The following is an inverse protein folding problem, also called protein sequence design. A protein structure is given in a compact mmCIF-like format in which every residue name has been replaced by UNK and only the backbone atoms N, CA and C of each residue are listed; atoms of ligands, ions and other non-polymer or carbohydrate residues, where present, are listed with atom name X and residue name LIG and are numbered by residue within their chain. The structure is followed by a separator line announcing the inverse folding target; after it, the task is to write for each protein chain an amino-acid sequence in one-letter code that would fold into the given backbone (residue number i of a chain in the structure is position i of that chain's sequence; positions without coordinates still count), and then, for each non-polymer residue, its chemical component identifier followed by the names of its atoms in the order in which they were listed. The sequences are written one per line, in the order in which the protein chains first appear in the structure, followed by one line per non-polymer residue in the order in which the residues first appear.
data_IF_408387915897
#
_entry.id   IF_408387915897
#
_cell.length_a   1.000
_cell.length_b   1.000
_cell.length_c   1.000
_cell.angle_alpha   90.00
_cell.angle_beta   90.00
_cell.angle_gamma   90.00
#
_symmetry.space_group_name_H-M   'P 1'
#
loop_
_entity.id
_entity.type
_entity.pdbx_description
1 polymer ?
#
# COMPACT_ATOMS: atom_id res chain seq x y z
N UNK A 1 7.37 -11.06 -20.12
CA UNK A 1 6.75 -11.99 -18.95
C UNK A 1 4.68 -11.20 -18.77
N UNK A 2 4.12 -12.41 -18.64
CA UNK A 2 3.00 -11.96 -19.07
C UNK A 2 2.29 -11.69 -17.77
N UNK A 3 2.00 -9.40 -17.51
CA UNK A 3 1.65 -9.28 -16.72
C UNK A 3 0.34 -9.07 -16.12
N UNK A 4 0.05 -9.71 -16.88
CA UNK A 4 -2.22 -9.56 -16.89
C UNK A 4 -1.94 -10.09 -15.48
N UNK A 5 -3.14 -9.09 -14.48
CA UNK A 5 -4.06 -9.95 -13.11
C UNK A 5 -5.19 -11.42 -13.58
N UNK A 6 -4.32 -12.49 -12.93
CA UNK A 6 -5.50 -13.84 -13.55
C UNK A 6 -5.53 -13.98 -12.16
N UNK A 7 -6.91 -14.65 -12.37
CA UNK A 7 -7.61 -15.21 -10.97
C UNK A 7 -6.61 -16.75 -10.75
N UNK A 8 -6.10 -17.19 -10.05
CA UNK A 8 -5.74 -18.27 -9.66
C UNK A 8 -6.80 -19.90 -9.18
N UNK A 9 -7.83 -19.02 -7.84
CA UNK A 9 -8.57 -19.65 -7.26
C UNK A 9 -9.42 -18.53 -6.49
N UNK A 10 -10.80 -19.96 -6.75
CA UNK A 10 -11.97 -19.21 -6.12
C UNK A 10 -12.68 -20.61 -5.80
N UNK A 11 -13.56 -20.19 -4.50
CA UNK A 11 -14.29 -21.45 -4.42
C UNK A 11 -15.36 -21.70 -4.93
N UNK A 12 -16.17 -20.51 -5.46
CA UNK A 12 -17.52 -19.83 -6.15
C UNK A 12 -17.10 -18.78 -7.14
N UNK A 13 -17.62 -18.81 -8.51
CA UNK A 13 -17.47 -17.62 -9.26
C UNK A 13 -18.74 -17.84 -9.89
N UNK A 14 -19.26 -16.96 -9.97
CA UNK A 14 -20.21 -16.58 -10.37
C UNK A 14 -20.19 -14.96 -11.50
N UNK A 15 -20.94 -15.32 -12.68
CA UNK A 15 -21.08 -14.13 -13.64
C UNK A 15 -22.07 -12.85 -13.95
N UNK A 16 -22.61 -12.32 -13.44
CA UNK A 16 -23.49 -11.22 -13.56
C UNK A 16 -23.01 -10.10 -14.33
N UNK A 17 -24.27 -10.09 -15.30
CA UNK A 17 -23.88 -9.35 -16.50
C UNK A 17 -25.13 -7.88 -15.64
N UNK A 18 -25.23 -6.63 -15.72
CA UNK A 18 -26.28 -5.89 -15.55
C UNK A 18 -25.92 -4.61 -16.38
N UNK A 19 -26.56 -4.03 -16.99
CA UNK A 19 -26.86 -2.73 -17.89
C UNK A 19 -25.19 -2.72 -19.05
N UNK A 20 -25.42 -4.27 -19.54
CA UNK A 20 -24.32 -4.68 -20.24
C UNK A 20 -23.06 -4.55 -19.84
N UNK A 21 -22.27 -4.99 -18.68
CA UNK A 21 -21.31 -4.67 -18.16
C UNK A 21 -21.03 -5.88 -17.30
N UNK A 22 -20.43 -7.40 -17.73
CA UNK A 22 -20.12 -8.39 -16.87
C UNK A 22 -19.08 -8.49 -15.74
N UNK A 23 -19.66 -8.57 -14.62
CA UNK A 23 -18.78 -9.02 -13.28
C UNK A 23 -18.89 -10.48 -12.87
N UNK A 24 -17.40 -10.42 -12.71
CA UNK A 24 -17.37 -11.19 -11.66
C UNK A 24 -17.47 -11.40 -10.08
N UNK A 25 -18.53 -12.21 -9.22
CA UNK A 25 -18.57 -12.38 -8.41
C UNK A 25 -17.97 -13.82 -7.75
N UNK A 26 -16.96 -13.30 -6.60
CA UNK A 26 -15.48 -14.64 -6.40
C UNK A 26 -15.74 -14.94 -4.80
N UNK A 27 -15.88 -15.93 -4.15
CA UNK A 27 -16.44 -16.16 -2.92
C UNK A 27 -15.66 -17.40 -2.20
N UNK A 28 -14.58 -17.10 -1.30
CA UNK A 28 -13.87 -18.44 -0.92
C UNK A 28 -12.59 -18.32 -1.07
N UNK A 29 -11.59 -18.39 -0.46
CA UNK A 29 -10.25 -18.59 -1.05
C UNK A 29 -9.76 -18.16 -2.26
N UNK A 30 -10.02 -16.66 -2.44
CA UNK A 30 -10.01 -16.32 -3.83
C UNK A 30 -8.63 -15.72 -3.53
N UNK A 31 -7.80 -16.23 -4.74
CA UNK A 31 -6.44 -16.14 -5.44
C UNK A 31 -6.08 -15.13 -6.26
N UNK A 32 -5.68 -14.08 -6.67
CA UNK A 32 -5.27 -13.44 -8.08
C UNK A 32 -3.66 -13.14 -8.09
N UNK A 33 -3.00 -13.52 -9.15
CA UNK A 33 -1.88 -13.35 -9.31
C UNK A 33 -1.24 -12.07 -10.57
N UNK A 34 -0.29 -11.54 -10.61
CA UNK A 34 0.03 -10.69 -11.49
C UNK A 34 1.54 -10.38 -11.30
N UNK A 35 2.45 -11.35 -12.34
CA UNK A 35 4.03 -11.85 -12.27
C UNK A 35 4.22 -12.16 -11.50
N UNK A 36 4.73 -11.31 -10.24
CA UNK A 36 5.72 -11.56 -8.89
C UNK A 36 4.65 -11.47 -7.76
N UNK A 37 3.53 -10.75 -8.45
CA UNK A 37 2.36 -10.63 -7.36
C UNK A 37 1.62 -11.37 -6.79
N UNK A 38 1.19 -11.69 -5.57
CA UNK A 38 0.02 -12.85 -5.15
C UNK A 38 -0.91 -11.75 -4.81
N UNK A 39 -2.19 -12.09 -4.89
CA UNK A 39 -3.39 -11.11 -3.40
C UNK A 39 -4.36 -11.98 -3.40
N UNK A 40 -5.02 -12.32 -1.62
CA UNK A 40 -5.31 -13.18 -1.62
C UNK A 40 -6.66 -12.21 -0.57
N UNK A 41 -7.95 -13.10 -0.75
CA UNK A 41 -9.03 -12.59 -0.13
C UNK A 41 -9.93 -13.39 0.25
N UNK A 42 -10.95 -12.73 1.03
CA UNK A 42 -12.45 -14.19 1.73
C UNK A 42 -13.70 -13.88 -0.07
N UNK A 43 -13.65 -12.56 -0.25
CA UNK A 43 -14.56 -12.42 -1.66
C UNK A 43 -14.04 -11.04 -2.21
N UNK A 44 -14.31 -11.38 -3.82
CA UNK A 44 -14.11 -10.11 -4.72
C UNK A 44 -15.14 -9.80 -5.74
N UNK A 45 -15.07 -8.75 -6.16
CA UNK A 45 -15.80 -8.15 -7.18
C UNK A 45 -15.17 -7.84 -8.76
N UNK A 46 -15.00 -8.30 -9.25
CA UNK A 46 -13.90 -8.22 -10.36
C UNK A 46 -14.66 -8.35 -11.96
N UNK A 47 -14.14 -6.96 -12.70
CA UNK A 47 -14.03 -6.86 -14.08
C UNK A 47 -13.18 -7.59 -15.13
N UNK A 48 -13.36 -8.32 -15.61
CA UNK A 48 -12.28 -9.23 -16.31
C UNK A 48 -11.72 -8.14 -17.69
N UNK A 49 -12.45 -7.62 -18.13
CA UNK A 49 -12.18 -6.81 -19.54
C UNK A 49 -11.48 -5.63 -19.40
N UNK A 50 -11.85 -4.95 -17.90
CA UNK A 50 -11.35 -3.96 -17.73
C UNK A 50 -10.21 -4.44 -16.72
N UNK A 51 -9.86 -5.32 -16.05
CA UNK A 51 -9.07 -5.67 -14.97
C UNK A 51 -8.91 -4.63 -14.01
N UNK A 52 -10.22 -4.59 -13.57
CA UNK A 52 -10.42 -3.76 -12.45
C UNK A 52 -11.11 -4.57 -11.43
N UNK A 53 -11.29 -3.94 -9.74
CA UNK A 53 -12.09 -4.70 -9.21
C UNK A 53 -12.02 -4.69 -7.53
N UNK A 54 -12.30 -5.59 -6.56
CA UNK A 54 -12.49 -4.75 -5.32
C UNK A 54 -12.30 -6.01 -4.33
N UNK A 55 -11.40 -6.70 -3.65
CA UNK A 55 -11.27 -7.39 -2.83
C UNK A 55 -12.09 -7.23 -1.37
N UNK A 56 -12.61 -8.21 -0.86
CA UNK A 56 -13.44 -7.34 0.32
C UNK A 56 -12.33 -9.03 1.40
N UNK A 57 -12.50 -8.50 2.88
CA UNK A 57 -12.34 -9.78 3.64
C UNK A 57 -10.98 -10.66 4.04
N UNK A 58 -10.19 -9.99 4.69
CA UNK A 58 -8.87 -10.65 5.10
C UNK A 58 -8.00 -10.75 4.17
N UNK A 59 -7.79 -8.91 3.59
CA UNK A 59 -7.43 -8.82 2.09
C UNK A 59 -5.63 -8.76 2.46
N UNK A 60 -4.88 -10.06 1.72
CA UNK A 60 -3.28 -9.37 1.60
C UNK A 60 -2.72 -9.68 0.25
N UNK A 61 -1.57 -8.97 0.08
CA UNK A 61 -0.83 -8.75 -1.02
C UNK A 61 0.38 -9.10 -0.35
N UNK A 62 1.18 -9.86 -0.78
CA UNK A 62 2.60 -10.29 -1.33
C UNK A 62 3.13 -9.62 -2.46
N UNK A 63 4.81 -9.29 -2.85
CA UNK A 63 5.54 -9.64 -3.88
C UNK A 63 6.99 -9.26 -3.47
N UNK A 64 6.60 -10.19 -3.35
CA UNK A 64 8.72 -10.27 -3.57
C UNK A 64 9.27 -10.61 -1.82
N UNK A 65 9.39 -9.49 -1.28
CA UNK A 65 9.84 -9.53 0.26
C UNK A 65 8.91 -8.20 0.84
N UNK A 66 7.64 -7.75 0.43
CA UNK A 66 6.38 -6.92 0.41
C UNK A 66 5.34 -7.32 1.06
N UNK A 67 4.62 -6.84 1.35
CA UNK A 67 3.22 -6.93 2.08
C UNK A 67 2.70 -5.83 2.39
N UNK A 68 1.04 -6.46 1.95
CA UNK A 68 0.28 -5.50 2.26
C UNK A 68 -0.73 -6.09 2.39
N UNK A 69 -1.70 -5.34 3.73
CA UNK A 69 -2.85 -5.94 4.20
C UNK A 69 -4.21 -5.18 4.43
N UNK A 70 -5.24 -5.21 4.47
CA UNK A 70 -6.16 -4.53 4.47
C UNK A 70 -7.76 -5.06 4.63
N UNK A 71 -8.73 -4.39 5.36
CA UNK A 71 -10.19 -4.73 5.29
C UNK A 71 -10.28 -4.67 3.82
N UNK A 72 -10.80 -3.74 2.62
CA UNK A 72 -10.70 -4.04 1.01
C UNK A 72 -9.91 -3.47 0.50
N UNK A 73 -9.77 -3.58 -0.56
CA UNK A 73 -8.63 -3.50 -2.16
C UNK A 73 -9.26 -3.24 -3.14
N UNK A 74 -8.61 -2.11 -3.35
CA UNK A 74 -9.50 -1.47 -5.22
C UNK A 74 -8.21 -2.09 -5.89
N UNK A 75 -7.86 -2.54 -7.14
CA UNK A 75 -7.14 -2.78 -7.99
C UNK A 75 -7.54 -2.05 -9.24
N UNK A 76 -6.44 -1.78 -10.19
CA UNK A 76 -6.64 -0.91 -11.16
C UNK A 76 -5.42 -1.91 -12.00
N UNK A 77 -5.48 -2.64 -12.08
CA UNK A 77 -4.40 -3.49 -13.22
C UNK A 77 -3.38 -3.28 -14.07
N UNK A 78 -4.72 -2.02 -14.95
CA UNK A 78 -3.85 -2.04 -16.06
C UNK A 78 -2.86 -0.55 -15.68
N UNK A 79 -3.27 -0.09 -14.70
CA UNK A 79 -2.22 1.10 -14.28
C UNK A 79 -1.26 1.07 -13.03
N UNK A 80 -1.24 -0.40 -12.75
CA UNK A 80 -0.48 -0.64 -11.12
C UNK A 80 -0.88 0.20 -10.56
N UNK A 81 -1.63 0.33 -10.20
CA UNK A 81 -2.49 0.83 -8.89
C UNK A 81 -3.17 -0.05 -7.95
N UNK A 82 -2.75 -0.20 -6.15
CA UNK A 82 -3.71 -0.86 -5.31
C UNK A 82 -4.03 0.57 -4.32
N UNK A 83 -5.22 0.44 -3.99
CA UNK A 83 -5.79 1.14 -2.90
C UNK A 83 -6.44 0.48 -1.97
N UNK A 84 -5.26 0.21 -0.66
CA UNK A 84 -5.80 -0.11 0.10
C UNK A 84 -6.73 0.61 0.99
N UNK A 85 -8.32 0.13 2.26
CA UNK A 85 -8.91 0.90 2.35
C UNK A 85 -8.75 0.30 4.03
N UNK A 86 -9.07 0.50 5.36
CA UNK A 86 -9.32 0.38 6.61
C UNK A 86 -8.37 -0.45 7.17
N UNK A 87 -7.65 -0.42 8.10
CA UNK A 87 -6.59 -0.78 8.94
C UNK A 87 -5.30 -1.43 7.70
N UNK A 88 -5.27 -0.34 6.96
CA UNK A 88 -4.03 -0.35 5.41
C UNK A 88 -2.84 -0.90 6.21
N UNK A 89 -1.76 -1.72 5.70
CA UNK A 89 -0.48 -1.72 5.97
C UNK A 89 -0.07 -2.05 5.22
N UNK A 90 1.06 -1.87 4.57
CA UNK A 90 2.83 -2.15 4.03
C UNK A 90 3.74 -2.60 4.71
N UNK A 91 4.45 -3.36 4.52
CA UNK A 91 6.00 -3.19 5.12
C UNK A 91 6.76 -4.78 4.39
N UNK A 92 7.57 -4.58 5.10
CA UNK A 92 8.94 -6.02 4.71
C UNK A 92 10.05 -5.73 5.81
N UNK A 93 11.08 -6.44 5.94
CA UNK A 93 11.93 -6.76 6.57
C UNK A 93 12.92 -5.15 7.49
N UNK A 94 12.27 -4.01 6.71
CA UNK A 94 13.08 -2.52 6.80
C UNK A 94 12.56 -1.64 7.86
N UNK A 95 10.79 -1.49 7.02
CA UNK A 95 10.11 -0.47 7.43
C UNK A 95 8.61 -1.29 7.82
N UNK A 96 7.56 -0.79 8.51
CA UNK A 96 6.54 -0.64 8.53
C UNK A 96 5.26 0.40 8.53
N UNK A 97 4.40 0.78 7.29
CA UNK A 97 3.98 1.63 7.07
C UNK A 97 2.21 1.89 7.32
N UNK A 98 1.75 2.15 8.45
CA UNK A 98 -0.08 1.73 8.25
C UNK A 98 -0.94 3.35 8.29
N UNK A 99 -1.59 3.03 7.78
CA UNK A 99 -2.98 4.68 7.86
C UNK A 99 -3.95 3.72 7.29
N UNK A 100 -5.03 4.93 7.19
CA UNK A 100 -6.65 4.73 7.21
C UNK A 100 -6.77 4.39 5.02
N UNK A 101 -5.83 4.54 4.94
CA UNK A 101 -6.13 4.59 3.17
C UNK A 101 -4.59 4.46 3.00
N UNK A 102 -4.13 3.83 1.70
CA UNK A 102 -2.97 3.23 1.35
C UNK A 102 -3.11 3.18 -0.25
N UNK A 103 -2.45 4.03 -0.76
CA UNK A 103 -2.17 4.62 -2.40
C UNK A 103 -0.81 3.39 -2.56
N UNK A 104 -0.78 2.18 -3.71
CA UNK A 104 0.53 1.80 -3.82
C UNK A 104 1.15 1.25 -5.04
N UNK A 105 2.11 1.84 -5.69
CA UNK A 105 2.15 2.22 -7.17
C UNK A 105 3.05 0.99 -7.57
N UNK A 106 3.08 -0.54 -8.27
CA UNK A 106 3.10 -1.75 -7.64
C UNK A 106 4.78 -2.11 -8.79
N UNK A 107 4.64 -1.23 -9.53
CA UNK A 107 5.73 -0.88 -10.52
C UNK A 107 6.65 -0.12 -9.99
N UNK A 108 6.59 0.78 -9.58
CA UNK A 108 7.36 1.96 -8.84
C UNK A 108 8.15 1.96 -7.39
N UNK A 109 7.15 0.22 -6.65
CA UNK A 109 7.76 0.57 -5.44
C UNK A 109 7.32 1.81 -4.19
N UNK A 110 7.00 2.28 -4.53
CA UNK A 110 6.09 3.64 -3.69
C UNK A 110 5.04 3.46 -3.48
N UNK A 111 4.49 4.75 -2.72
CA UNK A 111 2.96 4.85 -2.62
C UNK A 111 2.53 6.18 -1.15
N UNK A 112 1.63 6.22 -1.32
CA UNK A 112 0.87 7.21 -0.04
C UNK A 112 0.20 6.96 0.95
N UNK A 113 0.38 7.10 1.77
CA UNK A 113 -0.43 6.82 3.47
C UNK A 113 -0.94 7.89 3.78
N UNK A 114 -2.62 8.19 3.72
CA UNK A 114 -3.30 8.97 3.76
C UNK A 114 -4.20 8.62 5.51
N UNK A 115 -4.43 9.55 6.58
CA UNK A 115 -4.94 9.48 7.38
C UNK A 115 -4.44 8.72 8.86
N UNK A 116 -3.88 9.68 9.79
CA UNK A 116 -3.38 8.87 10.50
C UNK A 116 -2.05 7.76 10.00
N UNK A 117 -1.27 8.47 9.37
CA UNK A 117 -0.17 7.78 8.71
C UNK A 117 0.86 7.47 9.70
N UNK A 118 1.38 6.39 9.63
CA UNK A 118 2.26 6.44 10.96
C UNK A 118 3.52 5.15 10.39
N UNK A 119 5.09 6.13 10.04
CA UNK A 119 5.94 5.01 9.60
C UNK A 119 7.10 4.67 10.66
N UNK A 120 6.74 3.07 11.02
CA UNK A 120 8.62 2.70 11.30
C UNK A 120 10.24 2.37 10.52
N UNK A 121 11.02 2.94 10.56
CA UNK A 121 11.85 2.34 10.18
C UNK A 121 13.09 2.74 11.21
N UNK A 122 14.50 2.49 10.90
CA UNK A 122 15.77 2.96 11.59
C UNK A 122 15.75 3.02 13.13
N UNK A 123 14.82 2.67 13.90
CA UNK A 123 14.64 3.24 15.17
C UNK A 123 13.37 4.77 15.25
N UNK A 124 12.87 5.14 13.63
CA UNK A 124 12.34 6.25 14.25
C UNK A 124 10.78 5.76 13.82
N UNK A 125 10.47 6.50 14.45
CA UNK A 125 8.71 6.62 14.23
C UNK A 125 8.63 7.83 13.51
N UNK A 126 7.79 7.96 12.34
CA UNK A 126 7.33 9.28 11.92
C UNK A 126 6.17 8.91 11.58
N UNK A 127 4.62 10.42 12.30
CA UNK A 127 3.52 10.25 12.14
C UNK A 127 3.22 11.47 11.32
N UNK A 128 2.06 11.46 10.76
CA UNK A 128 1.45 12.85 9.85
C UNK A 128 0.08 12.43 9.30
N UNK A 129 -0.02 13.30 8.61
CA UNK A 129 -1.72 13.27 8.08
C UNK A 129 -1.52 12.34 6.94
N UNK A 130 -0.15 13.08 6.09
CA UNK A 130 -0.16 11.82 4.65
C UNK A 130 1.90 11.68 4.79
N UNK A 131 1.95 10.46 4.77
CA UNK A 131 3.11 10.11 4.38
C UNK A 131 3.12 9.24 3.00
N UNK A 132 4.39 10.13 2.06
CA UNK A 132 4.32 9.89 0.69
C UNK A 132 5.82 8.90 0.78
N UNK A 133 6.08 7.51 0.26
CA UNK A 133 6.86 6.94 0.13
C UNK A 133 7.57 6.01 -1.22
N UNK A 134 9.07 6.11 -1.03
CA UNK A 134 9.71 5.60 -2.67
C UNK A 134 10.76 4.31 -1.78
N UNK A 135 10.75 3.28 -1.73
CA UNK A 135 11.48 2.12 -1.90
C UNK A 135 13.27 2.42 -2.61
N UNK A 136 14.25 2.92 -1.73
CA UNK A 136 15.41 3.06 -2.54
C UNK A 136 16.19 1.94 -3.11
N UNK A 137 16.40 1.26 -4.66
CA UNK A 137 17.28 0.05 -4.70
C UNK A 137 18.41 0.14 -4.29
N UNK A 138 18.48 -0.98 -4.00
CA UNK A 138 19.93 -1.64 -2.95
C UNK A 138 19.98 -1.01 -2.10
N UNK A 139 19.16 -0.33 -0.88
CA UNK A 139 19.18 0.42 0.50
C UNK A 139 17.78 -0.37 1.18
N UNK A 140 18.19 -0.30 2.28
CA UNK A 140 17.42 -0.93 3.09
C UNK A 140 16.54 0.11 3.54
N UNK A 141 15.20 -0.03 3.31
CA UNK A 141 13.90 1.12 4.23
C UNK A 141 13.49 1.95 2.77
N UNK A 142 13.07 3.44 3.28
CA UNK A 142 12.24 4.24 1.77
C UNK A 142 12.90 5.24 2.21
N UNK A 143 12.75 6.24 1.66
CA UNK A 143 12.57 7.91 1.44
C UNK A 143 11.49 7.75 1.33
N UNK A 144 10.61 8.93 2.28
CA UNK A 144 9.82 10.18 2.42
C UNK A 144 9.53 11.49 3.02
N UNK A 145 8.55 11.60 2.16
CA UNK A 145 7.70 13.02 2.68
C UNK A 145 6.97 13.04 3.62
N UNK A 146 6.63 13.51 5.12
CA UNK A 146 5.72 13.04 6.01
C UNK A 146 5.07 14.91 5.53
N UNK A 147 3.65 14.95 5.48
CA UNK A 147 2.98 16.31 5.49
C UNK A 147 1.97 16.10 6.42
N UNK A 148 1.11 17.67 7.50
CA UNK A 148 0.72 17.84 8.30
C UNK A 148 0.57 16.98 9.52
N UNK A 149 0.49 17.99 10.91
CA UNK A 149 1.03 17.29 12.10
C UNK A 149 1.99 16.02 12.34
N UNK A 150 3.47 16.70 11.59
CA UNK A 150 4.09 15.55 11.74
C UNK A 150 5.07 15.82 13.03
N UNK A 151 4.99 14.28 13.57
CA UNK A 151 5.81 13.50 15.06
C UNK A 151 7.19 12.83 14.17
N UNK A 152 8.20 13.03 15.28
CA UNK A 152 9.49 12.46 14.69
C UNK A 152 9.80 11.94 16.21
N UNK A 153 10.16 10.64 16.34
CA UNK A 153 10.10 10.04 17.31
C UNK A 153 11.63 8.78 17.08
N UNK A 154 12.56 9.18 17.69
CA UNK A 154 14.20 8.75 17.76
C UNK A 154 14.86 8.52 19.45
N UNK A 155 15.44 7.54 19.39
CA UNK A 155 15.56 7.20 20.98
C UNK A 155 14.73 8.03 21.90
N UNK A 156 13.38 8.00 22.21
CA UNK A 156 13.09 9.06 23.25
C UNK A 156 13.12 10.26 22.88
N UNK A 157 13.79 11.16 22.12
CA UNK A 157 13.34 12.18 21.59
C UNK A 157 12.32 12.82 20.12
N UNK A 158 11.88 13.34 20.54
CA UNK A 158 10.49 14.32 19.67
C UNK A 158 10.52 15.48 18.91
N UNK A 159 10.80 15.44 17.55
CA UNK A 159 10.78 16.67 17.26
C UNK A 159 9.18 16.35 16.72
N UNK A 160 8.89 17.98 16.30
CA UNK A 160 7.58 18.38 15.34
C UNK A 160 7.49 19.10 14.39
N UNK A 161 7.31 19.30 13.65
CA UNK A 161 6.92 19.95 12.46
C UNK A 161 5.57 20.21 11.23
N UNK A 162 5.46 20.78 10.27
CA UNK A 162 4.16 20.88 9.64
C UNK A 162 4.71 19.72 7.95
N UNK A 163 6.22 19.50 7.98
CA UNK A 163 6.50 19.11 6.63
C UNK A 163 8.19 17.91 7.11
N UNK A 164 8.06 17.06 7.18
CA UNK A 164 9.70 16.21 6.81
C UNK A 164 9.31 15.37 5.87
N UNK A 165 10.90 15.52 5.41
CA UNK A 165 11.73 15.38 4.66
C UNK A 165 13.17 14.07 4.31
N UNK A 166 12.60 12.87 4.11
CA UNK A 166 13.52 11.89 4.74
C UNK A 166 14.58 11.62 3.21
N UNK A 167 15.88 11.95 2.56
CA UNK A 167 16.59 11.21 1.19
C UNK A 167 17.53 9.81 1.66
N UNK A 168 16.98 8.60 1.81
CA UNK A 168 17.50 7.76 2.04
C UNK A 168 18.68 7.12 1.49
N UNK A 169 18.91 8.04 0.20
CA UNK A 169 20.18 7.69 -0.65
C UNK A 169 21.10 8.70 -0.04
N UNK A 170 21.27 9.75 0.64
CA UNK A 170 22.53 10.70 1.54
C UNK A 170 21.70 10.35 3.55
N UNK A 171 20.82 10.11 3.60
CA UNK A 171 20.56 9.77 5.16
C UNK A 171 20.45 11.58 5.60
N UNK A 172 19.75 12.31 4.85
CA UNK A 172 19.61 13.33 5.19
C UNK A 172 18.09 13.74 5.34
N UNK A 173 17.76 13.97 6.57
CA UNK A 173 15.76 14.70 6.98
C UNK A 173 16.35 16.12 7.09
N UNK A 174 14.84 16.57 6.82
CA UNK A 174 14.47 18.50 6.62
C UNK A 174 13.49 18.15 6.77
N UNK A 175 13.64 19.05 7.78
CA UNK A 175 12.13 19.99 8.86
C UNK A 175 11.93 21.03 8.34
N UNK A 176 10.70 21.25 8.34
CA UNK A 176 9.71 22.49 7.49
C UNK A 176 8.32 22.70 8.42
N UNK A 177 8.32 24.45 7.98
CA UNK A 177 7.07 24.71 8.83
C UNK A 177 6.98 24.68 10.32
N UNK A 178 7.63 25.30 10.84
CA UNK A 178 7.68 25.60 12.20
C UNK A 178 8.52 24.44 13.31
N UNK A 179 9.44 23.86 12.82
CA UNK A 179 10.13 22.31 13.35
C UNK A 179 10.65 22.79 14.77
N UNK A 180 10.14 22.09 15.66
CA UNK A 180 10.29 22.04 17.10
C UNK A 180 11.11 20.77 17.53
N UNK A 181 12.41 20.87 18.27
CA UNK A 181 13.02 19.59 19.05
C UNK A 181 13.21 19.81 20.39
#
# INVERSE_FOLDING_TARGET
SDNRLRLKKADVLENITVDGVSMQYLKGNVIFQKGKMTMKCDWARFNKRTEKGFLFGNVSMNKEAQNLTSDSLFIDSPKDILIAYSNAQVWDSTYSLNADTLFYFSELDSGSANGNASLVQDKQTITGDRIEYKEVPNSDGVSYAAKGNVSIIEDGRLATCGEAIYDRSNGKTTLRLKPKI
#
